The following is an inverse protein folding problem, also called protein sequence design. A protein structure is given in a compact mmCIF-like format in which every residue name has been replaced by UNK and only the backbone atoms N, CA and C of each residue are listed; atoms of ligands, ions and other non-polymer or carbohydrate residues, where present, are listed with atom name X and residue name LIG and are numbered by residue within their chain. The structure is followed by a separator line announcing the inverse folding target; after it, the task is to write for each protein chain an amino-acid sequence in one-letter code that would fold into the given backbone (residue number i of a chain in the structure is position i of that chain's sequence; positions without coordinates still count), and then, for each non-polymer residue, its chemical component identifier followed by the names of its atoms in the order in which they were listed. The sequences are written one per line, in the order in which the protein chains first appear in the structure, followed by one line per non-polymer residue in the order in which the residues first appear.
data_IF_243893024131
#
_entry.id   IF_243893024131
#
_cell.length_a   1.000
_cell.length_b   1.000
_cell.length_c   1.000
_cell.angle_alpha   90.00
_cell.angle_beta   90.00
_cell.angle_gamma   90.00
#
_symmetry.space_group_name_H-M   'P 1'
#
loop_
_entity.id
_entity.type
_entity.pdbx_description
1 polymer ?
#
# COMPACT_ATOMS: atom_id res chain seq x y z
N UNK A 1 -4.47 -22.48 13.61
CA UNK A 1 -5.40 -21.76 14.55
C UNK A 1 -6.98 -21.73 14.31
N UNK A 2 -7.67 -21.47 15.41
CA UNK A 2 -9.54 -21.84 15.04
C UNK A 2 -9.62 -20.48 14.66
N UNK A 3 -10.41 -20.24 13.61
CA UNK A 3 -11.11 -19.07 12.60
C UNK A 3 -11.56 -18.26 14.01
N UNK A 4 -12.27 -18.98 14.88
CA UNK A 4 -12.87 -18.02 16.44
C UNK A 4 -11.82 -17.72 17.11
N UNK A 5 -10.97 -17.87 16.88
CA UNK A 5 -9.63 -17.17 18.18
C UNK A 5 -8.75 -16.19 17.19
N UNK A 6 -9.31 -15.83 16.06
CA UNK A 6 -8.43 -14.86 15.03
C UNK A 6 -9.51 -13.55 15.05
N UNK A 7 -10.72 -13.66 15.32
CA UNK A 7 -11.88 -12.81 15.45
C UNK A 7 -11.56 -11.94 16.54
N UNK A 8 -10.61 -12.60 17.52
CA UNK A 8 -10.92 -11.18 18.97
C UNK A 8 -9.86 -10.48 18.15
N UNK A 9 -8.96 -10.43 17.34
CA UNK A 9 -7.56 -9.55 17.01
C UNK A 9 -7.71 -8.96 15.36
N UNK A 10 -8.97 -9.26 14.66
CA UNK A 10 -9.27 -8.61 13.28
C UNK A 10 -10.82 -7.92 13.36
N UNK A 11 -11.12 -6.94 13.14
CA UNK A 11 -12.36 -6.40 13.22
C UNK A 11 -12.47 -6.57 11.53
N UNK A 12 -13.64 -7.52 11.27
CA UNK A 12 -14.18 -7.65 10.28
C UNK A 12 -15.21 -6.75 9.84
N UNK A 13 -15.35 -5.74 8.75
CA UNK A 13 -16.38 -5.03 9.20
C UNK A 13 -16.98 -5.00 7.27
N UNK A 14 -18.07 -4.72 6.57
CA UNK A 14 -18.31 -4.68 5.31
C UNK A 14 -18.55 -3.21 5.40
N UNK A 15 -17.56 -2.44 4.72
CA UNK A 15 -17.14 -0.87 4.64
C UNK A 15 -16.65 -0.62 2.95
N UNK A 16 -17.04 0.22 2.77
CA UNK A 16 -16.92 1.14 1.47
C UNK A 16 -15.54 1.87 1.67
N UNK A 17 -15.01 1.95 -0.17
CA UNK A 17 -13.73 2.41 -0.16
C UNK A 17 -13.15 3.77 0.64
N UNK A 18 -14.30 4.58 0.95
CA UNK A 18 -14.06 5.82 2.49
C UNK A 18 -14.24 5.64 3.39
N UNK A 19 -14.36 4.37 4.11
CA UNK A 19 -14.15 4.15 5.27
C UNK A 19 -12.81 3.44 5.49
N UNK A 20 -12.57 2.50 4.74
CA UNK A 20 -11.47 1.83 4.55
C UNK A 20 -10.21 3.37 4.48
N UNK A 21 -10.32 4.29 3.14
CA UNK A 21 -9.29 5.34 3.36
C UNK A 21 -9.35 6.14 4.32
N UNK A 22 -10.07 6.40 4.96
CA UNK A 22 -10.42 6.94 6.47
C UNK A 22 -9.06 5.96 7.71
N UNK A 23 -9.63 4.54 7.57
CA UNK A 23 -9.12 4.04 8.73
C UNK A 23 -7.70 4.03 8.50
N UNK A 24 -7.05 3.97 6.81
CA UNK A 24 -5.78 3.65 6.45
C UNK A 24 -5.40 5.37 7.09
N UNK A 25 -5.57 6.10 6.82
CA UNK A 25 -4.82 7.61 7.12
C UNK A 25 -5.11 8.02 8.46
N UNK A 26 -6.04 7.30 9.43
CA UNK A 26 -5.94 7.00 10.68
C UNK A 26 -5.10 5.91 11.54
N UNK A 27 -3.68 5.44 10.21
CA UNK A 27 -2.98 4.55 10.94
C UNK A 27 -2.97 3.29 11.27
N UNK A 28 -4.42 2.87 10.82
CA UNK A 28 -4.78 1.15 10.71
C UNK A 28 -4.28 0.40 9.82
N UNK A 29 -3.71 -1.00 9.86
CA UNK A 29 -3.48 -2.13 8.66
C UNK A 29 -4.51 -2.60 8.69
N UNK A 30 -4.78 -2.52 6.91
CA UNK A 30 -5.72 -2.94 6.51
C UNK A 30 -5.67 -4.33 5.97
N UNK A 31 -6.18 -5.18 5.94
CA UNK A 31 -6.51 -7.03 5.36
C UNK A 31 -7.31 -6.80 4.44
N UNK A 32 -6.65 -6.88 3.01
CA UNK A 32 -7.82 -6.90 1.73
C UNK A 32 -7.97 -8.35 1.22
N UNK A 33 -9.22 -8.44 1.25
CA UNK A 33 -9.13 -10.04 0.40
C UNK A 33 -10.44 -9.90 -0.58
N UNK A 34 -9.98 -9.54 -1.87
CA UNK A 34 -10.84 -9.48 -2.79
C UNK A 34 -10.66 -9.91 -4.31
N UNK A 35 -11.57 -10.10 -4.97
CA UNK A 35 -11.98 -10.46 -6.32
C UNK A 35 -10.66 -11.90 -6.89
N UNK A 36 -10.61 -11.77 -7.68
CA UNK A 36 -9.38 -12.64 -8.54
C UNK A 36 -7.84 -13.17 -7.65
N UNK A 37 -7.60 -13.51 -7.44
CA UNK A 37 -5.82 -13.69 -6.90
C UNK A 37 -5.13 -13.26 -8.05
N UNK A 38 -4.29 -12.49 -8.32
CA UNK A 38 -3.33 -12.14 -9.45
C UNK A 38 -2.43 -13.56 -9.40
N UNK A 39 -1.68 -13.86 -10.89
CA UNK A 39 -1.01 -15.17 -10.96
C UNK A 39 0.69 -14.89 -10.57
N UNK A 40 0.61 -13.03 -10.37
CA UNK A 40 1.90 -13.03 -10.08
C UNK A 40 2.45 -13.79 -8.92
N UNK A 41 3.63 -13.90 -8.56
CA UNK A 41 4.66 -14.01 -6.95
C UNK A 41 4.43 -13.02 -5.84
N UNK A 42 3.60 -12.15 -6.19
CA UNK A 42 3.49 -10.83 -5.37
C UNK A 42 2.13 -10.43 -5.40
N UNK A 43 1.29 -9.78 -4.26
CA UNK A 43 0.10 -9.54 -4.00
C UNK A 43 0.32 -7.95 -5.20
N UNK A 44 -0.66 -7.73 -6.00
CA UNK A 44 -0.81 -6.67 -6.90
C UNK A 44 -2.27 -6.28 -6.31
N UNK A 45 -2.92 -6.24 -5.03
CA UNK A 45 -3.82 -5.21 -3.78
C UNK A 45 -4.97 -6.37 -3.62
N UNK A 46 -5.00 -7.44 -4.49
CA UNK A 46 -6.39 -8.28 -4.37
C UNK A 46 -6.39 -9.20 -3.12
N UNK A 47 -5.08 -9.07 -2.34
CA UNK A 47 -4.73 -10.30 -1.14
C UNK A 47 -3.40 -9.39 -0.45
N UNK A 48 -3.29 -8.30 0.25
CA UNK A 48 -2.70 -6.98 0.69
C UNK A 48 -3.09 -6.80 2.14
N UNK A 49 -2.13 -6.71 2.22
CA UNK A 49 -2.14 -5.38 3.76
C UNK A 49 -1.73 -4.22 3.06
N UNK A 50 -2.57 -3.41 3.50
CA UNK A 50 -2.46 -2.27 3.12
C UNK A 50 -2.07 -1.06 4.29
N UNK A 51 -1.19 -0.15 4.05
CA UNK A 51 -0.81 0.88 5.43
C UNK A 51 -0.52 2.60 4.69
N UNK A 52 -0.70 3.89 5.12
CA UNK A 52 -0.31 4.88 4.87
C UNK A 52 1.14 4.60 5.45
N UNK A 53 2.15 5.31 4.53
CA UNK A 53 3.51 5.56 4.76
C UNK A 53 3.86 6.79 5.49
N UNK A 54 2.51 7.42 6.36
CA UNK A 54 3.47 8.64 6.92
C UNK A 54 3.84 8.48 7.83
N UNK A 55 3.56 7.69 8.56
CA UNK A 55 4.14 7.01 10.47
C UNK A 55 4.88 5.86 9.84
N UNK A 56 6.51 6.59 10.44
CA UNK A 56 7.52 5.31 10.58
C UNK A 56 7.54 3.91 10.86
N UNK A 57 6.70 4.11 11.97
CA UNK A 57 6.29 2.69 12.69
C UNK A 57 5.57 1.93 11.52
N UNK A 58 4.90 2.04 10.77
CA UNK A 58 4.15 1.39 9.97
C UNK A 58 4.76 0.10 9.46
N UNK A 59 5.93 0.49 8.58
CA UNK A 59 6.93 -0.37 8.10
C UNK A 59 6.95 -1.71 8.96
N UNK A 60 7.49 -1.75 10.06
CA UNK A 60 8.02 -2.60 11.18
C UNK A 60 7.32 -3.02 11.25
N UNK A 61 5.99 -2.66 11.52
CA UNK A 61 4.38 -3.11 12.18
C UNK A 61 3.58 -4.28 11.08
N UNK A 62 3.88 -3.65 9.59
CA UNK A 62 3.83 -4.58 8.59
C UNK A 62 4.74 -5.81 8.72
N UNK A 63 5.76 -5.70 8.60
CA UNK A 63 7.21 -6.72 8.76
C UNK A 63 7.15 -7.21 9.24
N UNK A 64 6.71 -7.48 10.76
CA UNK A 64 6.36 -8.34 11.85
C UNK A 64 5.01 -8.68 11.68
N UNK A 65 4.08 -8.45 10.65
CA UNK A 65 2.66 -9.25 10.88
C UNK A 65 3.22 -10.27 9.51
N UNK A 66 3.78 -10.25 8.52
CA UNK A 66 4.76 -11.00 7.94
C UNK A 66 5.88 -11.52 8.32
N UNK A 67 5.69 -11.99 9.56
CA UNK A 67 6.98 -12.32 9.99
C UNK A 67 8.32 -12.07 9.21
N UNK A 68 8.88 -10.81 8.49
CA UNK A 68 9.72 -10.47 8.14
C UNK A 68 11.21 -9.50 9.07
N UNK A 69 12.18 -9.05 8.63
CA UNK A 69 12.66 -8.70 9.79
C UNK A 69 12.21 -6.93 9.80
N UNK A 70 12.38 -6.18 10.40
CA UNK A 70 11.77 -4.91 10.26
C UNK A 70 12.35 -3.76 9.03
N UNK A 71 13.58 -4.14 8.93
CA UNK A 71 14.10 -3.80 7.63
C UNK A 71 14.03 -3.48 6.32
N UNK A 72 13.56 -4.91 6.15
CA UNK A 72 12.90 -5.14 4.72
C UNK A 72 11.93 -4.28 4.14
N UNK A 73 12.36 -3.88 3.05
CA UNK A 73 11.69 -2.83 1.99
C UNK A 73 10.33 -3.32 1.87
N UNK A 74 8.82 -2.30 2.23
CA UNK A 74 7.43 -2.98 1.70
C UNK A 74 8.01 -2.41 -0.31
N UNK A 75 6.36 -2.77 -0.97
CA UNK A 75 6.18 -2.06 -2.21
C UNK A 75 5.57 -0.59 -1.45
N UNK A 76 5.51 0.22 -2.98
CA UNK A 76 5.09 1.43 -2.75
C UNK A 76 3.76 1.13 -4.01
N UNK A 77 2.86 1.23 -3.71
CA UNK A 77 1.85 1.54 -4.72
C UNK A 77 1.35 3.21 -4.82
N UNK A 78 1.16 3.48 -6.09
CA UNK A 78 0.67 4.47 -6.61
C UNK A 78 0.09 4.62 -8.05
N UNK A 79 -0.76 5.45 -7.84
CA UNK A 79 -1.80 5.91 -9.72
C UNK A 79 -0.68 5.98 -10.47
N UNK A 80 -0.68 5.50 -11.67
CA UNK A 80 0.50 5.57 -12.43
C UNK A 80 0.66 7.23 -13.13
N UNK A 81 -0.56 8.21 -13.04
CA UNK A 81 -0.77 9.20 -13.54
C UNK A 81 0.09 10.09 -12.26
N UNK A 82 0.57 9.88 -11.03
CA UNK A 82 0.81 10.24 -10.04
C UNK A 82 2.08 10.02 -9.45
N UNK A 83 3.53 8.83 -10.22
CA UNK A 83 4.07 8.33 -10.65
C UNK A 83 5.58 9.76 -10.07
N UNK A 84 5.55 10.69 -10.79
CA UNK A 84 6.00 11.62 -10.63
C UNK A 84 6.24 12.35 -9.39
N UNK A 85 5.55 12.02 -8.59
CA UNK A 85 5.40 12.59 -6.84
C UNK A 85 6.40 12.24 -6.40
N UNK A 86 6.55 10.59 -6.63
CA UNK A 86 7.20 9.43 -5.98
C UNK A 86 8.28 9.42 -6.27
N UNK A 87 8.62 8.76 -7.62
CA UNK A 87 9.47 8.35 -7.93
C UNK A 87 10.57 9.00 -9.10
N UNK A 88 11.96 9.36 -8.78
CA UNK A 88 12.53 10.13 -9.94
C UNK A 88 12.89 9.57 -11.23
N UNK A 89 12.51 8.08 -11.05
CA UNK A 89 12.80 7.59 -12.72
C UNK A 89 11.85 7.57 -13.35
N UNK A 90 10.63 7.59 -12.64
CA UNK A 90 9.48 7.67 -13.43
C UNK A 90 8.85 6.48 -14.36
N UNK A 91 9.23 5.59 -13.36
CA UNK A 91 8.92 3.58 -14.48
C UNK A 91 7.97 3.03 -14.25
N UNK A 92 7.11 3.21 -15.44
CA UNK A 92 5.79 2.25 -15.08
C UNK A 92 6.42 0.82 -14.81
N UNK A 93 5.89 0.54 -13.45
CA UNK A 93 5.67 -0.84 -12.78
C UNK A 93 4.46 -1.55 -12.54
N UNK A 94 3.70 -2.23 -13.48
CA UNK A 94 2.39 -2.37 -12.94
C UNK A 94 2.27 -3.74 -13.09
N UNK A 95 3.33 -4.59 -12.69
CA UNK A 95 3.40 -5.95 -12.26
C UNK A 95 4.68 -5.98 -10.94
N UNK A 96 4.79 -4.82 -9.95
CA UNK A 96 5.72 -4.99 -9.46
C UNK A 96 7.46 -5.31 -9.71
N UNK A 97 7.86 -5.15 -11.46
CA UNK A 97 9.03 -5.37 -11.29
C UNK A 97 9.93 -5.01 -11.16
N UNK A 98 9.99 -3.25 -10.83
CA UNK A 98 11.04 -2.67 -10.42
C UNK A 98 11.52 -1.87 -9.17
N UNK A 99 12.47 -2.18 -9.06
CA UNK A 99 12.23 -0.88 -7.91
C UNK A 99 12.89 0.53 -8.33
N UNK A 100 12.52 1.58 -7.60
CA UNK A 100 12.68 2.88 -7.98
C UNK A 100 13.40 3.73 -7.19
N UNK A 101 14.29 4.95 -6.98
CA UNK A 101 15.08 5.76 -6.38
C UNK A 101 13.17 6.73 -6.03
N UNK A 102 12.98 6.91 -4.47
CA UNK A 102 12.28 7.92 -4.06
C UNK A 102 12.67 9.23 -4.04
N UNK A 103 11.70 10.16 -4.55
CA UNK A 103 11.99 11.81 -4.85
C UNK A 103 12.13 11.94 -3.33
N UNK A 104 12.89 12.98 -3.17
CA UNK A 104 13.08 13.58 -2.02
C UNK A 104 11.75 14.21 -1.27
N UNK A 105 11.26 14.87 -1.68
CA UNK A 105 9.83 15.34 -1.12
C UNK A 105 9.15 14.03 -0.31
N UNK A 106 9.07 13.01 -1.64
CA UNK A 106 8.16 11.50 -1.04
C UNK A 106 9.16 10.89 0.22
N UNK A 107 10.81 10.92 -0.04
CA UNK A 107 11.53 10.67 2.19
C UNK A 107 10.94 11.69 2.78
N UNK A 108 10.38 12.87 2.59
CA UNK A 108 10.28 13.78 4.01
C UNK A 108 8.55 13.37 4.41
N UNK A 109 7.31 13.15 3.39
CA UNK A 109 6.18 13.26 3.57
C UNK A 109 5.98 11.39 4.50
N UNK A 110 6.66 10.47 3.25
CA UNK A 110 6.62 8.99 3.50
C UNK A 110 7.68 8.79 4.49
N UNK A 111 7.68 8.58 5.63
CA UNK A 111 8.93 8.34 6.07
C UNK A 111 9.20 6.63 6.21
N UNK A 112 7.86 5.51 6.19
CA UNK A 112 7.78 4.74 6.11
C UNK A 112 8.33 4.21 4.78
N UNK A 113 8.91 4.59 4.02
CA UNK A 113 9.15 4.50 2.22
C UNK A 113 11.26 4.16 2.57
N UNK A 114 11.29 3.54 1.97
CA UNK A 114 12.84 3.13 1.48
C UNK A 114 13.28 4.14 0.64
N UNK A 115 14.78 4.88 0.86
CA UNK A 115 14.82 5.27 -0.03
C UNK A 115 15.06 4.99 -1.73
N UNK A 116 15.33 3.86 -1.66
CA UNK A 116 14.82 2.55 -3.19
C UNK A 116 14.02 1.74 -2.48
N UNK A 117 12.95 1.56 -3.52
CA UNK A 117 11.47 0.46 -3.23
C UNK A 117 11.13 0.04 -4.31
N UNK A 118 10.48 -1.33 -4.25
CA UNK A 118 9.47 -1.70 -5.08
C UNK A 118 8.36 -1.37 -5.62
N UNK A 119 8.39 -0.55 -6.70
CA UNK A 119 6.92 0.28 -7.61
C UNK A 119 6.00 -0.78 -7.46
N UNK A 120 5.06 -0.33 -7.37
CA UNK A 120 3.52 -0.67 -7.98
C UNK A 120 2.91 0.12 -8.65
N UNK A 121 3.07 0.09 -10.09
CA UNK A 121 2.14 1.89 -10.26
C UNK A 121 0.54 0.62 -10.70
N UNK A 122 -0.44 1.73 -10.25
CA UNK A 122 -1.67 0.90 -10.69
C UNK A 122 -2.32 1.97 -11.71
N UNK A 123 -3.36 1.48 -12.14
CA UNK A 123 -3.82 2.05 -13.50
C UNK A 123 -5.41 1.78 -13.34
N UNK A 124 -6.46 2.63 -13.75
CA UNK A 124 -8.28 2.71 -13.34
C UNK A 124 -8.11 1.65 -13.96
N UNK A 125 -7.94 1.10 -15.58
CA UNK A 125 -8.54 0.21 -15.70
C UNK A 125 -7.80 -1.37 -15.64
N UNK A 126 -6.82 -1.77 -15.14
CA UNK A 126 -6.39 -2.75 -14.56
C UNK A 126 -6.82 -3.08 -13.23
N UNK A 127 -7.16 -1.97 -12.27
CA UNK A 127 -7.53 -2.10 -10.80
C UNK A 127 -8.21 -1.13 -10.49
N UNK A 128 -9.50 -0.32 -10.83
CA UNK A 128 -10.39 0.47 -10.78
C UNK A 128 -10.75 0.41 -9.02
N UNK A 129 -10.62 -0.64 -8.11
CA UNK A 129 -10.94 -0.37 -6.99
C UNK A 129 -9.62 0.13 -6.28
N UNK A 130 -7.95 -0.28 -6.21
CA UNK A 130 -6.91 0.69 -5.64
C UNK A 130 -6.79 1.65 -6.43
N UNK A 131 -7.02 1.82 -7.43
CA UNK A 131 -7.20 2.81 -8.08
C UNK A 131 -7.95 4.30 -7.50
N UNK A 132 -8.82 4.00 -7.13
CA UNK A 132 -9.99 4.80 -6.50
C UNK A 132 -9.14 4.88 -4.85
N UNK A 133 -9.41 3.66 -4.42
CA UNK A 133 -8.72 3.79 -2.73
C UNK A 133 -7.33 4.63 -2.59
N UNK A 134 -6.20 4.49 -3.48
CA UNK A 134 -5.64 5.28 -3.66
C UNK A 134 -5.57 7.04 -3.61
N UNK A 135 -6.45 7.05 -5.20
CA UNK A 135 -7.04 8.68 -5.25
C UNK A 135 -7.52 9.11 -3.52
N UNK A 136 -8.65 8.20 -2.95
CA UNK A 136 -9.34 8.97 -1.67
C UNK A 136 -8.06 9.09 -0.56
N UNK A 137 -6.92 8.32 -0.77
CA UNK A 137 -6.00 8.44 0.83
C UNK A 137 -5.31 10.02 -0.01
N UNK A 138 -4.74 9.86 -1.28
CA UNK A 138 -4.05 11.05 -1.75
C UNK A 138 -5.25 12.15 -1.72
N UNK A 139 -6.41 12.35 -1.75
CA UNK A 139 -7.14 13.35 -1.29
C UNK A 139 -6.98 14.16 0.38
N UNK A 140 -6.99 13.22 1.00
CA UNK A 140 -6.93 13.30 2.86
C UNK A 140 -5.12 14.14 2.84
N UNK A 141 -4.49 13.10 2.08
CA UNK A 141 -2.88 13.21 2.72
C UNK A 141 -2.06 13.52 2.36
N UNK A 142 -2.70 14.63 0.80
CA UNK A 142 -1.94 14.62 -0.54
C UNK A 142 -0.97 13.93 -1.01
N UNK A 143 -0.85 12.92 -0.64
CA UNK A 143 -0.12 11.51 -1.04
C UNK A 143 -0.52 10.23 -1.72
N UNK A 144 -0.62 10.11 -2.94
CA UNK A 144 -1.85 8.91 -3.38
C UNK A 144 -1.32 7.79 -2.94
N UNK A 145 -0.50 7.20 -2.33
CA UNK A 145 0.29 6.39 -1.86
C UNK A 145 -0.37 5.24 -0.69
N UNK A 146 -0.01 4.01 -0.65
CA UNK A 146 0.18 2.87 -0.31
C UNK A 146 1.41 1.61 0.29
N UNK A 147 1.39 1.14 0.98
CA UNK A 147 2.14 0.33 1.31
C UNK A 147 1.59 -1.44 0.92
#
# INVERSE_FOLDING_TARGET
ANVSQLAALYHAAECGLQCISTRLTQGAIVGVMRGRQSFSKWSLGERSLLADPRTPAVRRRINRMQLRESWFPLCVMVPEEHIAQVSEDSVLSPYRSFSVRVSTAAQIALPAVNATTQLHTVRQASNPWLHQLLLLVGQETGWPVLL
#
